data_IF_227180532669
#
_entry.id   IF_227180532669
#
_cell.length_a   1.000
_cell.length_b   1.000
_cell.length_c   1.000
_cell.angle_alpha   90.00
_cell.angle_beta   90.00
_cell.angle_gamma   90.00
#
_symmetry.space_group_name_H-M   'P 1'
#
loop_
_entity.id
_entity.type
_entity.pdbx_description
1 polymer ?
#
# COMPACT_ATOMS: atom_id res chain seq x y z
N UNK A 1 9.43 -65.12 -39.52
CA UNK A 1 10.27 -63.97 -39.68
C UNK A 1 9.68 -62.74 -39.51
N UNK A 2 9.91 -61.95 -38.78
CA UNK A 2 10.88 -61.83 -37.06
C UNK A 2 9.60 -60.99 -36.23
N UNK A 3 9.06 -61.50 -35.09
CA UNK A 3 8.10 -61.04 -34.08
C UNK A 3 8.92 -60.22 -33.53
N UNK A 4 8.59 -59.44 -32.88
CA UNK A 4 8.89 -58.11 -32.66
C UNK A 4 7.73 -57.64 -31.53
N UNK A 5 9.10 -58.00 -30.45
CA UNK A 5 8.21 -58.04 -28.73
C UNK A 5 8.19 -57.03 -27.82
N UNK A 6 6.83 -56.71 -27.52
CA UNK A 6 6.83 -55.85 -26.55
C UNK A 6 7.37 -55.67 -25.12
N UNK A 7 8.32 -55.16 -24.59
CA UNK A 7 8.85 -55.19 -23.56
C UNK A 7 8.35 -54.09 -22.45
N UNK A 8 7.76 -54.00 -21.76
CA UNK A 8 6.84 -53.16 -20.63
C UNK A 8 7.82 -53.10 -19.43
N UNK A 9 8.80 -52.28 -19.28
CA UNK A 9 9.28 -50.85 -18.31
C UNK A 9 8.71 -50.80 -17.66
N UNK A 10 7.87 -51.73 -16.32
CA UNK A 10 7.56 -51.10 -15.10
C UNK A 10 8.83 -50.55 -14.47
N UNK A 11 9.00 -48.73 -14.40
CA UNK A 11 9.79 -48.62 -12.97
C UNK A 11 9.18 -48.10 -12.25
N UNK A 12 9.14 -49.15 -11.11
CA UNK A 12 9.01 -49.27 -9.57
C UNK A 12 9.86 -47.76 -8.79
N UNK A 13 9.17 -46.51 -9.11
CA UNK A 13 9.41 -45.38 -8.19
C UNK A 13 9.08 -45.59 -6.66
N UNK A 14 9.23 -46.10 -5.86
CA UNK A 14 9.26 -45.89 -4.76
C UNK A 14 8.69 -44.58 -3.72
N UNK A 15 8.10 -44.11 -3.23
CA UNK A 15 7.57 -42.69 -2.49
C UNK A 15 8.78 -43.30 -1.21
N UNK A 16 9.59 -42.44 -1.03
CA UNK A 16 10.37 -42.43 -0.23
C UNK A 16 10.14 -40.99 0.20
N UNK A 17 9.16 -40.52 1.46
CA UNK A 17 9.25 -39.51 2.46
C UNK A 17 10.67 -38.53 2.27
N UNK A 18 9.59 -37.60 1.24
CA UNK A 18 10.64 -36.00 0.80
C UNK A 18 10.44 -35.35 2.25
N UNK A 19 9.64 -35.85 3.09
CA UNK A 19 9.80 -34.79 4.34
C UNK A 19 10.09 -35.30 5.34
N UNK A 20 10.98 -36.77 5.58
CA UNK A 20 12.16 -37.26 6.44
C UNK A 20 13.23 -36.13 6.31
N UNK A 21 13.88 -35.89 4.99
CA UNK A 21 15.21 -35.58 4.80
C UNK A 21 15.55 -34.02 5.18
N UNK A 22 14.10 -33.60 5.00
CA UNK A 22 14.21 -31.78 5.37
C UNK A 22 14.48 -31.73 6.83
N UNK A 23 14.29 -32.70 8.00
CA UNK A 23 14.27 -32.82 9.29
C UNK A 23 15.94 -32.61 9.82
N UNK A 24 16.60 -33.22 8.96
CA UNK A 24 17.12 -33.79 9.39
C UNK A 24 19.18 -33.29 9.20
N UNK A 25 18.94 -32.63 8.31
CA UNK A 25 19.53 -31.06 7.89
C UNK A 25 19.96 -29.97 8.32
N UNK A 26 19.34 -30.17 9.64
CA UNK A 26 19.18 -28.64 9.95
C UNK A 26 19.71 -28.82 11.97
N UNK A 27 20.25 -29.30 12.21
CA UNK A 27 20.79 -29.73 13.38
C UNK A 27 22.62 -29.08 13.47
N UNK A 28 22.95 -28.87 12.98
CA UNK A 28 24.36 -28.56 13.03
C UNK A 28 24.43 -26.91 12.06
N UNK A 29 24.96 -26.32 13.63
CA UNK A 29 25.39 -24.93 13.40
C UNK A 29 24.58 -23.90 12.80
N UNK A 30 23.30 -23.39 12.94
CA UNK A 30 22.57 -22.43 12.39
C UNK A 30 21.21 -22.27 13.17
N UNK A 31 21.02 -21.62 14.67
CA UNK A 31 19.85 -21.07 15.09
C UNK A 31 19.65 -20.39 14.71
N UNK A 32 18.17 -20.92 14.26
CA UNK A 32 17.43 -19.57 14.06
C UNK A 32 16.38 -19.08 15.19
N UNK A 33 16.83 -18.09 15.79
CA UNK A 33 16.04 -17.21 17.28
C UNK A 33 14.68 -16.63 16.59
N UNK A 34 13.64 -17.80 16.86
CA UNK A 34 12.82 -17.39 17.96
C UNK A 34 12.40 -16.82 19.17
N UNK A 35 12.95 -15.85 19.35
CA UNK A 35 12.51 -15.23 20.29
C UNK A 35 10.96 -14.98 20.67
N UNK A 36 10.36 -15.14 22.04
CA UNK A 36 9.41 -14.57 21.96
C UNK A 36 9.49 -13.94 22.64
N UNK A 37 10.06 -13.40 23.14
CA UNK A 37 10.05 -11.39 24.25
C UNK A 37 10.89 -10.68 23.06
N UNK A 38 10.40 -9.62 22.79
CA UNK A 38 10.35 -8.68 21.56
C UNK A 38 11.66 -7.81 22.48
N UNK A 39 11.17 -7.14 23.61
CA UNK A 39 12.55 -6.89 24.20
C UNK A 39 14.01 -7.39 24.48
N UNK A 40 14.13 -8.74 23.77
CA UNK A 40 15.20 -9.59 24.32
C UNK A 40 16.51 -9.16 23.09
N UNK A 41 14.88 -9.14 21.55
CA UNK A 41 15.68 -9.47 20.29
C UNK A 41 15.94 -7.66 20.13
N UNK A 42 15.56 -6.79 20.76
CA UNK A 42 15.65 -5.45 20.24
C UNK A 42 17.56 -4.85 20.75
N UNK A 43 17.61 -5.54 22.38
CA UNK A 43 18.93 -5.45 23.41
C UNK A 43 19.78 -5.94 22.04
N UNK A 44 19.63 -7.65 21.54
CA UNK A 44 20.38 -8.25 20.65
C UNK A 44 21.19 -7.94 19.80
N UNK A 45 19.96 -7.16 19.06
CA UNK A 45 20.90 -6.31 17.53
C UNK A 45 21.76 -5.02 17.77
N UNK A 46 20.86 -4.52 18.82
CA UNK A 46 21.68 -3.53 19.58
C UNK A 46 23.06 -3.66 19.82
N UNK A 47 23.13 -4.89 20.57
CA UNK A 47 24.90 -5.61 21.13
C UNK A 47 25.67 -6.13 20.38
N UNK A 48 25.14 -6.40 19.03
CA UNK A 48 25.61 -7.28 17.80
C UNK A 48 27.24 -6.31 17.47
N UNK A 49 26.81 -4.75 18.02
CA UNK A 49 27.82 -4.19 17.37
C UNK A 49 28.08 -3.55 15.84
N UNK A 50 27.22 -4.13 14.72
CA UNK A 50 27.27 -4.23 13.85
C UNK A 50 28.40 -3.01 12.65
N UNK A 51 29.53 -3.25 11.96
CA UNK A 51 30.48 -2.54 11.77
C UNK A 51 30.85 -3.40 10.36
N UNK A 52 31.06 -2.62 9.30
CA UNK A 52 31.54 -2.82 8.03
C UNK A 52 31.09 -1.88 7.13
N UNK A 53 31.66 -2.65 5.63
CA UNK A 53 31.33 -1.73 4.83
C UNK A 53 29.41 -2.08 4.22
N UNK A 54 28.86 -1.56 4.03
CA UNK A 54 27.21 -1.32 3.51
C UNK A 54 27.19 -1.49 2.17
N UNK A 55 26.12 -2.33 2.02
CA UNK A 55 26.00 -2.13 0.15
C UNK A 55 24.34 -3.00 0.67
N UNK A 56 23.66 -1.95 -0.38
CA UNK A 56 22.42 -2.08 -0.48
C UNK A 56 21.75 -2.70 -2.00
N UNK A 57 20.58 -3.06 -2.13
CA UNK A 57 19.83 -3.55 -2.86
C UNK A 57 18.45 -3.58 -2.51
N UNK A 58 17.52 -2.72 -3.64
CA UNK A 58 15.85 -3.13 -3.65
C UNK A 58 15.51 -3.94 -4.58
N UNK A 59 14.34 -4.61 -4.15
CA UNK A 59 13.27 -5.48 -4.38
C UNK A 59 12.08 -4.84 -4.11
N UNK A 60 11.79 -4.58 -5.46
CA UNK A 60 10.03 -3.87 -5.25
C UNK A 60 9.78 -2.91 -4.08
N UNK A 61 8.91 -3.82 -2.58
CA UNK A 61 9.06 -2.62 -1.59
C UNK A 61 10.12 -3.23 -0.70
N UNK A 62 10.99 -3.92 -0.86
CA UNK A 62 12.14 -4.29 -0.05
C UNK A 62 13.27 -3.76 -0.14
N UNK A 63 14.39 -3.46 0.85
CA UNK A 63 15.31 -2.97 0.35
C UNK A 63 16.12 -4.39 1.39
N UNK A 64 17.33 -4.90 0.80
CA UNK A 64 18.57 -5.67 1.59
C UNK A 64 19.32 -4.55 1.72
N UNK A 65 20.09 -4.60 2.93
CA UNK A 65 21.50 -4.03 3.33
C UNK A 65 22.48 -5.21 3.88
N UNK A 66 23.51 -5.47 3.07
CA UNK A 66 24.48 -5.78 3.33
C UNK A 66 25.78 -5.47 4.29
N UNK A 67 26.53 -5.65 4.88
CA UNK A 67 27.25 -4.73 5.95
C UNK A 67 28.24 -6.11 6.27
N UNK A 68 29.65 -5.82 5.67
CA UNK A 68 30.80 -7.02 5.54
C UNK A 68 32.19 -5.97 6.16
N UNK A 69 32.07 -6.89 7.73
CA UNK A 69 33.47 -6.12 8.09
C UNK A 69 34.48 -7.14 8.48
N UNK A 70 35.42 -6.40 7.50
CA UNK A 70 36.76 -7.17 6.68
C UNK A 70 37.44 -7.42 7.64
N UNK A 71 37.76 -7.10 8.51
CA UNK A 71 38.39 -7.20 9.80
C UNK A 71 38.30 -8.39 10.56
N UNK A 72 36.82 -8.68 10.82
CA UNK A 72 36.46 -9.48 11.82
C UNK A 72 35.90 -10.92 10.69
N UNK A 73 35.36 -11.14 9.63
CA UNK A 73 34.81 -11.38 8.54
C UNK A 73 33.61 -11.94 8.88
N UNK A 74 32.72 -10.93 9.82
CA UNK A 74 31.71 -10.82 9.98
C UNK A 74 30.89 -10.47 9.03
N UNK A 75 29.74 -11.19 8.48
CA UNK A 75 28.70 -10.60 7.07
C UNK A 75 27.38 -10.71 7.70
N UNK A 76 26.57 -9.26 7.58
CA UNK A 76 25.18 -9.12 7.78
C UNK A 76 24.66 -9.00 7.06
N UNK A 77 23.37 -9.59 6.77
CA UNK A 77 22.45 -8.68 6.12
C UNK A 77 20.89 -8.52 6.71
N UNK A 78 20.44 -7.10 6.33
CA UNK A 78 19.42 -6.80 6.75
C UNK A 78 18.13 -6.67 6.19
N UNK A 79 17.05 -7.47 5.63
CA UNK A 79 16.06 -7.25 5.26
C UNK A 79 15.12 -6.02 5.43
N UNK A 80 15.01 -5.17 4.42
CA UNK A 80 13.88 -4.20 5.71
C UNK A 80 12.81 -4.04 4.79
N UNK A 81 11.26 -4.14 5.08
CA UNK A 81 9.89 -3.64 4.15
C UNK A 81 9.09 -2.95 4.72
N UNK A 82 8.93 -1.49 4.34
CA UNK A 82 8.68 -0.33 4.57
C UNK A 82 7.52 -0.28 4.90
N UNK A 83 6.75 -1.49 4.91
CA UNK A 83 5.04 -1.16 4.52
C UNK A 83 4.68 -0.13 4.34
N UNK A 84 3.45 0.84 5.03
CA UNK A 84 3.02 1.69 4.67
C UNK A 84 3.83 2.83 5.46
N UNK A 85 4.01 2.71 6.44
CA UNK A 85 4.34 4.06 7.45
C UNK A 85 5.88 3.56 8.18
N UNK A 86 7.30 2.51 7.25
CA UNK A 86 8.23 2.65 8.05
C UNK A 86 9.25 3.32 7.28
N UNK A 87 9.96 4.09 7.49
CA UNK A 87 11.27 4.57 6.73
C UNK A 87 12.48 4.77 7.25
N UNK A 88 13.51 4.81 6.39
CA UNK A 88 15.24 4.65 6.52
C UNK A 88 15.86 6.25 6.37
N UNK A 89 16.26 6.66 7.40
CA UNK A 89 16.82 8.00 7.66
C UNK A 89 17.85 7.86 8.12
N UNK A 90 19.14 8.42 7.59
CA UNK A 90 20.44 8.91 8.52
C UNK A 90 19.90 10.12 9.24
N UNK A 91 20.93 10.04 10.38
CA UNK A 91 20.72 10.92 11.23
C UNK A 91 22.61 10.97 11.73
N UNK A 92 22.72 12.27 12.55
CA UNK A 92 24.21 12.60 13.22
C UNK A 92 24.00 11.48 14.50
N UNK A 93 25.47 10.69 14.52
CA UNK A 93 25.42 9.48 15.37
C UNK A 93 25.19 10.21 17.22
N UNK A 94 25.36 11.54 17.24
CA UNK A 94 25.23 12.20 17.99
C UNK A 94 23.88 12.21 18.37
N UNK A 95 22.59 12.79 17.56
CA UNK A 95 21.46 12.44 18.00
C UNK A 95 21.01 11.11 17.84
N UNK A 96 21.27 10.33 16.92
CA UNK A 96 20.80 9.25 17.29
C UNK A 96 20.78 8.10 18.84
N UNK A 97 22.31 8.39 18.98
CA UNK A 97 22.44 8.29 20.87
C UNK A 97 21.77 8.96 21.74
N UNK A 98 21.14 10.01 21.57
CA UNK A 98 20.41 11.29 22.29
C UNK A 98 18.88 10.42 22.32
N UNK A 99 18.15 9.87 21.36
CA UNK A 99 17.10 9.75 20.99
C UNK A 99 16.77 8.28 21.94
N UNK A 100 18.08 7.53 21.52
CA UNK A 100 17.87 6.00 22.13
C UNK A 100 18.32 5.85 23.53
N UNK A 101 18.69 6.89 24.09
CA UNK A 101 18.68 6.89 25.81
C UNK A 101 17.59 7.06 26.18
N UNK A 102 16.43 7.75 25.27
CA UNK A 102 15.26 8.13 26.08
C UNK A 102 14.55 6.83 26.96
N UNK A 103 13.71 7.14 27.74
CA UNK A 103 13.31 5.51 27.89
C UNK A 103 11.93 5.78 26.96
N UNK A 104 11.60 4.50 26.58
CA UNK A 104 10.72 4.00 25.53
C UNK A 104 9.40 4.73 25.64
N UNK A 105 8.53 4.87 25.31
CA UNK A 105 7.07 5.10 25.25
C UNK A 105 6.33 3.85 24.00
N UNK A 106 5.06 3.21 24.98
CA UNK A 106 4.18 2.03 24.25
C UNK A 106 3.62 3.04 23.30
N UNK A 107 3.34 2.66 22.28
CA UNK A 107 2.69 2.39 21.47
C UNK A 107 1.28 1.25 20.91
N UNK A 108 0.16 1.46 20.29
CA UNK A 108 -0.49 0.38 19.84
C UNK A 108 0.13 -0.51 19.33
N UNK A 109 1.53 -0.57 18.63
CA UNK A 109 1.53 -1.87 17.97
C UNK A 109 3.42 -1.56 18.73
N UNK A 110 4.08 -1.68 19.59
CA UNK A 110 5.39 -1.35 19.77
C UNK A 110 5.91 -0.29 20.63
N UNK A 111 6.83 -0.58 20.94
CA UNK A 111 7.82 0.02 22.01
C UNK A 111 8.56 1.28 20.80
N UNK A 112 8.60 2.74 21.30
CA UNK A 112 9.06 3.72 20.51
C UNK A 112 9.83 4.81 21.03
N UNK A 113 10.85 5.52 20.67
CA UNK A 113 11.66 6.38 21.24
C UNK A 113 10.98 7.75 21.24
N UNK A 114 10.84 8.72 21.93
CA UNK A 114 9.98 9.94 22.04
C UNK A 114 12.20 10.87 21.59
N UNK A 115 11.43 11.33 20.49
CA UNK A 115 12.55 12.59 19.58
C UNK A 115 12.95 13.66 20.70
N UNK A 116 13.64 14.01 21.19
CA UNK A 116 13.94 15.47 21.74
C UNK A 116 13.28 16.62 20.82
N UNK A 117 12.56 17.66 21.62
CA UNK A 117 12.32 18.58 20.98
C UNK A 117 13.36 19.25 20.17
N UNK A 118 14.47 19.83 20.77
CA UNK A 118 15.58 20.51 20.11
C UNK A 118 16.00 19.47 18.59
N UNK A 119 15.93 18.38 18.49
CA UNK A 119 15.89 17.45 17.43
C UNK A 119 15.11 17.74 16.25
N UNK A 120 13.85 18.14 16.70
CA UNK A 120 12.58 19.01 15.85
C UNK A 120 12.50 20.32 15.33
N UNK A 121 12.62 19.93 14.26
CA UNK A 121 12.27 21.65 13.43
C UNK A 121 11.32 21.58 12.41
N UNK A 122 10.54 22.22 12.44
CA UNK A 122 9.49 22.58 11.81
C UNK A 122 7.98 23.53 12.57
N UNK A 123 6.86 22.82 11.51
CA UNK A 123 5.33 23.29 12.52
C UNK A 123 5.50 22.52 14.16
N UNK A 124 5.28 23.30 15.12
CA UNK A 124 5.04 22.72 16.47
C UNK A 124 4.26 21.24 16.81
N UNK A 125 5.18 20.52 16.78
CA UNK A 125 4.22 19.29 17.04
C UNK A 125 4.75 18.78 18.11
N UNK A 126 3.69 18.05 19.60
CA UNK A 126 3.32 17.30 19.86
C UNK A 126 3.86 15.70 19.78
N UNK A 127 5.32 15.50 20.68
CA UNK A 127 5.74 14.18 21.07
C UNK A 127 5.90 13.34 19.08
N UNK A 128 7.07 13.74 18.89
CA UNK A 128 7.58 12.08 17.70
C UNK A 128 8.27 10.81 18.46
N UNK A 129 7.79 9.84 17.54
CA UNK A 129 7.63 9.16 18.63
C UNK A 129 8.61 7.87 17.39
N UNK A 130 9.62 7.05 17.61
CA UNK A 130 10.72 6.45 16.62
C UNK A 130 10.70 5.08 17.13
N UNK A 131 10.28 4.14 15.82
CA UNK A 131 10.52 2.60 16.18
C UNK A 131 11.41 2.51 15.21
N UNK A 132 12.48 1.28 16.42
CA UNK A 132 13.75 0.69 15.39
C UNK A 132 13.07 -0.31 14.94
N UNK A 133 12.72 -0.55 13.53
CA UNK A 133 11.78 -2.18 13.29
C UNK A 133 13.24 -3.27 13.09
N UNK A 134 13.43 -4.53 13.57
CA UNK A 134 14.51 -5.20 13.24
C UNK A 134 14.61 -5.81 12.00
N UNK A 135 15.99 -6.34 11.76
CA UNK A 135 16.58 -6.98 10.15
C UNK A 135 16.00 -7.98 10.32
N UNK A 136 16.45 -9.15 9.41
CA UNK A 136 16.21 -10.38 9.24
C UNK A 136 17.26 -10.79 8.30
N UNK A 137 18.23 -12.17 8.93
CA UNK A 137 19.18 -12.76 7.94
C UNK A 137 18.81 -14.00 7.38
N UNK A 138 19.54 -13.92 5.91
CA UNK A 138 18.75 -15.25 5.71
C UNK A 138 19.23 -15.13 4.02
N UNK A 139 20.03 -16.83 4.07
CA UNK A 139 20.43 -17.28 2.46
C UNK A 139 19.59 -17.43 1.32
N UNK A 140 18.27 -17.01 1.38
CA UNK A 140 17.88 -16.66 -0.17
C UNK A 140 16.84 -15.41 0.46
N UNK A 141 17.84 -14.20 -0.42
CA UNK A 141 17.32 -12.56 0.05
C UNK A 141 16.10 -11.97 -0.11
N UNK A 142 15.56 -12.97 -1.57
CA UNK A 142 14.00 -12.64 -1.49
C UNK A 142 13.10 -13.54 -1.41
N UNK A 143 11.87 -13.74 -0.83
CA UNK A 143 11.15 -14.65 -1.24
C UNK A 143 10.57 -15.36 -2.51
N UNK A 144 9.74 -16.22 -2.64
CA UNK A 144 9.34 -16.43 -4.56
C UNK A 144 8.19 -15.93 -4.49
N UNK A 145 8.05 -15.02 -3.41
CA UNK A 145 6.78 -13.97 -3.94
C UNK A 145 6.98 -12.96 -4.45
N UNK A 146 8.51 -12.77 -4.62
CA UNK A 146 8.69 -11.45 -5.26
C UNK A 146 9.00 -11.74 -6.75
N UNK A 147 8.43 -10.60 -7.43
CA UNK A 147 8.51 -10.75 -8.96
C UNK A 147 9.98 -10.62 -9.63
N UNK A 148 10.32 -10.32 -11.25
CA UNK A 148 11.08 -9.28 -11.40
C UNK A 148 11.38 -7.89 -11.27
N UNK A 149 12.49 -7.42 -11.08
CA UNK A 149 12.44 -6.09 -11.01
C UNK A 149 11.89 -5.19 -12.28
N UNK A 150 10.97 -4.81 -12.92
CA UNK A 150 10.91 -4.05 -14.10
C UNK A 150 11.84 -3.94 -15.02
N UNK A 151 12.25 -2.49 -14.16
CA UNK A 151 13.48 -1.82 -15.00
C UNK A 151 14.75 -2.77 -15.29
N UNK A 152 14.78 -3.18 -14.09
CA UNK A 152 16.00 -4.07 -13.93
C UNK A 152 16.60 -5.94 -15.26
N UNK A 153 15.48 -6.13 -14.81
CA UNK A 153 14.91 -7.44 -15.34
C UNK A 153 13.88 -7.50 -16.25
N UNK A 154 13.88 -6.55 -17.49
CA UNK A 154 12.54 -6.60 -18.30
C UNK A 154 11.89 -8.15 -18.85
N UNK A 155 13.12 -9.03 -19.43
CA UNK A 155 13.03 -9.91 -20.34
C UNK A 155 11.92 -10.71 -19.00
N UNK A 156 12.83 -11.33 -17.86
CA UNK A 156 12.43 -12.04 -17.25
C UNK A 156 10.54 -11.36 -16.64
N UNK A 157 10.90 -9.80 -16.95
CA UNK A 157 9.37 -9.25 -16.28
C UNK A 157 8.17 -9.36 -17.53
N UNK A 158 8.67 -9.59 -18.59
CA UNK A 158 7.91 -9.83 -20.05
C UNK A 158 7.41 -11.24 -19.86
N UNK A 159 8.02 -12.16 -19.69
CA UNK A 159 8.08 -13.79 -19.52
C UNK A 159 6.82 -13.63 -18.21
N UNK A 160 6.90 -13.45 -17.17
CA UNK A 160 6.04 -13.58 -16.06
C UNK A 160 4.73 -12.94 -16.52
N UNK A 161 4.87 -11.70 -17.29
CA UNK A 161 3.61 -10.96 -17.11
C UNK A 161 2.42 -11.50 -18.70
N UNK A 162 2.89 -12.19 -19.51
CA UNK A 162 2.52 -13.46 -19.97
C UNK A 162 2.23 -14.55 -19.84
N UNK A 163 2.90 -15.47 -18.62
CA UNK A 163 2.76 -16.66 -17.88
C UNK A 163 1.23 -16.23 -17.14
N UNK A 164 1.12 -14.76 -16.63
CA UNK A 164 -0.22 -14.22 -15.33
C UNK A 164 -1.03 -13.82 -16.24
N UNK A 165 -0.98 -13.27 -17.73
CA UNK A 165 -1.83 -12.97 -18.87
C UNK A 165 -2.73 -14.53 -19.01
N UNK A 166 -2.01 -15.71 -19.59
CA UNK A 166 -2.32 -16.91 -19.48
C UNK A 166 -3.52 -17.65 -18.52
N UNK A 167 -2.46 -17.55 -17.42
CA UNK A 167 -3.41 -17.91 -16.14
C UNK A 167 -4.81 -17.23 -15.75
N UNK A 168 -4.81 -15.97 -16.17
CA UNK A 168 -5.64 -14.79 -15.72
C UNK A 168 -6.90 -15.11 -16.57
N UNK A 169 -6.75 -14.88 -17.79
CA UNK A 169 -8.38 -16.21 -19.05
C UNK A 169 -8.01 -16.90 -18.65
N UNK A 170 -7.45 -18.20 -18.33
CA UNK A 170 -7.65 -19.65 -17.87
C UNK A 170 -8.92 -19.65 -17.30
N UNK A 171 -8.51 -18.49 -16.00
CA UNK A 171 -9.28 -18.89 -14.21
C UNK A 171 -10.43 -17.80 -14.65
N UNK A 172 -10.69 -16.82 -15.54
CA UNK A 172 -11.90 -15.83 -15.82
C UNK A 172 -11.47 -15.14 -14.53
N UNK A 173 -10.52 -14.42 -13.89
CA UNK A 173 -9.98 -13.50 -13.20
C UNK A 173 -10.86 -12.37 -13.22
N UNK A 174 -12.14 -11.77 -12.62
CA UNK A 174 -12.92 -11.19 -12.60
C UNK A 174 -12.43 -9.83 -11.47
N UNK A 175 -11.48 -10.26 -10.44
CA UNK A 175 -10.75 -9.13 -9.92
C UNK A 175 -10.99 -7.26 -10.68
N UNK A 176 -10.76 -6.52 -10.12
CA UNK A 176 -10.49 -5.57 -10.49
C UNK A 176 -8.83 -5.21 -10.32
N UNK A 177 -8.24 -4.72 -11.73
CA UNK A 177 -7.25 -4.71 -12.04
C UNK A 177 -6.01 -4.44 -11.09
N UNK A 178 -6.41 -3.13 -10.92
CA UNK A 178 -5.74 -2.55 -9.54
C UNK A 178 -5.82 -3.50 -8.12
N UNK A 179 -6.64 -3.72 -7.53
CA UNK A 179 -6.68 -4.91 -6.66
C UNK A 179 -5.04 -5.73 -6.86
N UNK A 180 -5.52 -6.34 -7.85
CA UNK A 180 -4.21 -7.11 -8.53
C UNK A 180 -2.96 -6.81 -8.71
N UNK A 181 -3.11 -5.51 -9.01
CA UNK A 181 -1.76 -4.58 -9.17
C UNK A 181 -0.80 -4.24 -7.75
N UNK A 182 -1.58 -4.10 -6.91
CA UNK A 182 -1.47 -4.02 -5.24
C UNK A 182 -0.89 -5.59 -4.55
N UNK A 183 -1.83 -6.28 -4.82
CA UNK A 183 -1.56 -7.59 -4.28
C UNK A 183 -0.66 -8.80 -4.85
N UNK A 184 -0.86 -8.69 -5.99
CA UNK A 184 0.37 -9.79 -6.43
C UNK A 184 1.88 -9.38 -7.24
N UNK A 185 2.57 -8.90 -5.86
CA UNK A 185 3.91 -8.61 -5.95
C UNK A 185 4.76 -9.36 -6.77
N UNK A 186 4.16 -11.25 -6.92
CA UNK A 186 5.37 -11.59 -7.97
C UNK A 186 5.28 -11.59 -9.09
N UNK A 187 4.10 -10.28 -9.49
CA UNK A 187 3.90 -9.92 -10.98
C UNK A 187 4.20 -8.60 -10.70
N UNK A 188 3.26 -7.50 -10.54
CA UNK A 188 3.18 -6.41 -10.40
C UNK A 188 4.50 -5.62 -8.78
N UNK A 189 5.83 -6.68 -8.90
CA UNK A 189 6.98 -5.75 -8.08
C UNK A 189 7.18 -5.00 -8.01
N UNK A 190 6.61 -3.99 -6.50
CA UNK A 190 7.09 -2.55 -6.56
C UNK A 190 5.77 -1.80 -6.58
N UNK A 191 5.02 -1.80 -7.46
CA UNK A 191 3.53 -1.19 -7.33
C UNK A 191 3.00 -0.85 -6.61
N UNK A 192 2.83 0.03 -6.12
CA UNK A 192 1.90 0.66 -4.83
C UNK A 192 0.91 1.15 -5.32
N UNK A 193 -0.71 1.98 -4.58
CA UNK A 193 -1.52 2.36 -4.65
C UNK A 193 -1.33 3.26 -5.79
N UNK A 194 -0.70 4.49 -5.83
CA UNK A 194 -0.24 5.58 -6.27
C UNK A 194 0.02 5.63 -7.59
N UNK A 195 1.14 4.28 -7.97
CA UNK A 195 1.95 3.96 -9.13
C UNK A 195 0.73 3.25 -9.96
N UNK A 196 -0.12 2.55 -9.45
CA UNK A 196 -1.09 1.28 -10.26
C UNK A 196 -2.08 1.91 -10.78
N UNK A 197 -2.18 3.32 -10.18
CA UNK A 197 -3.38 4.34 -10.60
C UNK A 197 -2.84 4.93 -12.18
N UNK A 198 -1.60 5.37 -11.61
CA UNK A 198 -1.05 6.35 -12.67
C UNK A 198 -0.32 5.32 -14.06
N UNK A 199 -0.10 4.23 -13.97
CA UNK A 199 0.50 3.67 -15.30
C UNK A 199 -1.26 3.12 -15.64
N UNK A 200 -2.00 2.76 -14.96
CA UNK A 200 -3.55 2.51 -15.53
C UNK A 200 -4.08 3.28 -16.23
N UNK A 201 -3.35 4.25 -16.00
CA UNK A 201 -4.78 6.02 -16.66
C UNK A 201 -3.74 5.84 -17.59
N UNK A 202 -2.10 5.78 -17.72
CA UNK A 202 -1.05 6.38 -19.05
C UNK A 202 -1.35 4.85 -19.63
N UNK A 203 -2.02 3.81 -19.12
CA UNK A 203 -2.67 2.54 -20.24
C UNK A 203 -3.83 2.52 -21.09
N UNK A 204 -4.37 3.69 -20.60
CA UNK A 204 -6.08 4.12 -20.52
C UNK A 204 -6.81 2.94 -20.05
N UNK A 205 -6.57 2.83 -19.43
CA UNK A 205 -7.40 1.09 -18.77
C UNK A 205 -8.35 1.73 -16.93
N UNK A 206 -9.21 1.46 -17.04
CA UNK A 206 -10.30 2.15 -16.01
C UNK A 206 -9.57 0.98 -14.83
N UNK A 207 -9.31 1.55 -13.44
CA UNK A 207 -9.13 1.02 -12.65
C UNK A 207 -10.06 -0.56 -11.98
N UNK A 208 -11.14 -0.31 -12.38
CA UNK A 208 -12.02 -1.17 -12.05
C UNK A 208 -12.62 -2.38 -13.45
N UNK A 209 -11.45 -2.48 -14.15
CA UNK A 209 -11.32 -3.26 -14.79
C UNK A 209 -11.14 -4.28 -14.62
N UNK A 210 -12.16 -5.57 -15.46
CA UNK A 210 -12.09 -7.12 -14.84
C UNK A 210 -10.12 -7.17 -15.46
N UNK A 211 -9.68 -8.19 -14.78
CA UNK A 211 -8.91 -8.39 -15.21
C UNK A 211 -8.36 -9.55 -16.56
N UNK A 212 -9.08 -10.72 -16.53
CA UNK A 212 -9.63 -11.41 -17.54
C UNK A 212 -10.17 -10.64 -18.88
N UNK A 213 -10.97 -9.24 -18.99
CA UNK A 213 -11.21 -8.79 -19.78
C UNK A 213 -9.71 -8.52 -20.33
N UNK A 214 -8.97 -7.29 -19.37
CA UNK A 214 -7.69 -6.69 -19.69
C UNK A 214 -6.83 -7.70 -20.18
N UNK A 215 -6.67 -8.96 -19.79
CA UNK A 215 -5.73 -9.92 -20.38
C UNK A 215 -6.41 -10.21 -21.85
N UNK A 216 -7.65 -10.44 -22.30
CA UNK A 216 -8.30 -11.35 -23.61
C UNK A 216 -7.74 -10.11 -24.41
N UNK A 217 -7.97 -8.64 -24.51
CA UNK A 217 -8.31 -7.97 -25.54
C UNK A 217 -6.39 -7.46 -25.57
N UNK A 218 -5.13 -7.95 -26.25
CA UNK A 218 -4.36 -7.77 -26.99
C UNK A 218 -3.63 -6.59 -27.16
N UNK A 219 -4.26 -5.25 -27.77
CA UNK A 219 -3.62 -4.15 -27.69
C UNK A 219 -4.12 -3.30 -26.35
N UNK A 220 -4.68 -3.58 -25.59
CA UNK A 220 -5.27 -3.43 -24.40
C UNK A 220 -3.84 -3.89 -23.23
N UNK A 221 -3.80 -5.16 -23.12
CA UNK A 221 -2.84 -5.78 -22.43
C UNK A 221 -1.33 -5.05 -23.10
N UNK A 222 -0.97 -5.17 -24.41
CA UNK A 222 0.26 -4.23 -25.18
C UNK A 222 0.41 -3.16 -24.04
N UNK A 223 -0.53 -2.64 -24.46
CA UNK A 223 -0.58 -0.64 -24.04
C UNK A 223 -0.06 -1.06 -22.12
N UNK A 224 -1.19 -1.98 -21.92
CA UNK A 224 -0.49 -1.69 -20.54
C UNK A 224 0.85 -2.31 -19.85
N UNK A 225 1.30 -3.01 -20.39
CA UNK A 225 2.63 -4.02 -20.17
C UNK A 225 3.44 -2.58 -20.32
N UNK A 226 3.58 -2.03 -21.77
CA UNK A 226 4.18 -1.05 -22.14
C UNK A 226 4.03 0.54 -20.63
N UNK A 227 2.73 0.45 -20.65
CA UNK A 227 2.64 1.91 -19.52
C UNK A 227 3.20 1.43 -18.09
N UNK A 228 3.54 0.28 -18.33
CA UNK A 228 4.36 -0.49 -16.51
C UNK A 228 6.01 -0.25 -16.56
N UNK A 229 6.06 -0.53 -18.24
CA UNK A 229 7.47 -0.40 -18.50
C UNK A 229 7.95 1.22 -18.93
N UNK A 230 7.58 1.95 -19.02
CA UNK A 230 7.75 3.42 -19.73
C UNK A 230 7.76 4.03 -18.07
N UNK A 231 6.53 3.67 -16.99
CA UNK A 231 6.50 3.96 -15.70
C UNK A 231 7.81 4.42 -14.66
N UNK A 232 8.40 2.73 -14.86
CA UNK A 232 9.44 2.30 -14.20
C UNK A 232 10.81 2.73 -14.46
N UNK A 233 11.08 3.08 -16.08
CA UNK A 233 11.78 3.72 -16.84
C UNK A 233 12.28 5.35 -16.43
N UNK A 234 11.20 6.16 -16.69
CA UNK A 234 10.66 7.61 -16.22
C UNK A 234 11.15 7.79 -14.57
N UNK A 235 10.51 6.64 -13.63
CA UNK A 235 10.99 7.03 -12.02
C UNK A 235 12.63 6.89 -12.05
N UNK A 236 12.72 5.83 -12.86
CA UNK A 236 14.75 5.59 -12.43
C UNK A 236 15.48 6.31 -13.28
N UNK A 237 14.75 7.37 -14.67
CA UNK A 237 15.59 8.75 -14.88
C UNK A 237 15.34 9.81 -14.08
N UNK A 238 14.30 9.99 -13.40
CA UNK A 238 14.04 10.97 -12.56
C UNK A 238 14.94 10.91 -11.23
N UNK A 239 14.84 9.88 -10.20
CA UNK A 239 15.50 9.20 -9.48
C UNK A 239 17.13 9.43 -9.30
N UNK A 240 17.07 8.75 -10.59
CA UNK A 240 18.53 8.49 -10.78
C UNK A 240 19.86 9.41 -10.55
N UNK A 241 21.11 9.25 -10.28
CA UNK A 241 22.45 10.11 -10.66
C UNK A 241 22.24 10.36 -11.96
N UNK A 242 22.10 11.89 -12.11
CA UNK A 242 22.02 12.49 -13.22
C UNK A 242 20.70 13.07 -13.81
N UNK A 243 19.66 12.87 -13.10
CA UNK A 243 18.36 13.52 -13.02
C UNK A 243 18.70 14.96 -13.33
N UNK A 244 18.04 15.44 -14.76
CA UNK A 244 18.29 16.51 -15.17
C UNK A 244 17.82 17.97 -13.76
N UNK A 245 16.63 17.37 -12.91
CA UNK A 245 16.61 18.93 -11.83
C UNK A 245 16.63 17.38 -10.80
N UNK A 246 17.55 17.19 -10.12
CA UNK A 246 17.67 15.88 -8.98
C UNK A 246 16.48 17.18 -7.80
N UNK A 247 15.39 15.64 -7.49
CA UNK A 247 15.02 16.07 -6.40
C UNK A 247 15.59 16.54 -4.68
N UNK A 248 15.77 17.06 -3.84
CA UNK A 248 16.57 17.52 -3.01
C UNK A 248 16.52 16.46 -1.68
N UNK A 249 17.21 15.80 -2.39
CA UNK A 249 17.23 14.68 -0.94
C UNK A 249 17.59 14.74 0.65
N UNK A 250 18.39 15.71 1.17
CA UNK A 250 18.71 16.19 2.38
C UNK A 250 17.27 17.31 2.60
N UNK A 251 17.10 16.75 3.69
CA UNK A 251 16.68 17.24 5.18
C UNK A 251 17.84 18.49 5.27
N UNK A 252 17.63 19.81 5.47
CA UNK A 252 18.98 20.96 5.97
C UNK A 252 19.22 20.20 6.97
N UNK A 253 20.28 21.06 8.27
CA UNK A 253 20.93 20.33 9.09
C UNK A 253 19.72 19.42 10.27
N UNK A 254 18.75 19.67 10.14
CA UNK A 254 17.93 18.92 10.91
C UNK A 254 17.15 17.78 9.81
N UNK A 255 17.48 16.40 10.21
CA UNK A 255 17.15 14.80 9.95
C UNK A 255 15.44 14.79 9.99
N UNK A 256 14.71 16.03 10.47
CA UNK A 256 13.26 15.91 10.63
C UNK A 256 12.39 16.73 10.02
N UNK A 257 12.86 17.51 9.16
CA UNK A 257 13.20 18.66 8.08
C UNK A 257 11.94 18.26 7.27
N UNK A 258 10.50 18.66 6.79
CA UNK A 258 9.81 18.55 5.62
C UNK A 258 9.97 19.42 4.69
N UNK A 259 10.51 19.01 3.72
CA UNK A 259 10.63 20.04 2.42
C UNK A 259 9.77 20.04 1.33
N UNK A 260 8.60 20.87 1.77
CA UNK A 260 7.17 21.18 1.22
C UNK A 260 7.32 21.50 -0.50
N UNK A 261 8.53 22.07 -0.84
CA UNK A 261 9.18 22.73 -1.77
C UNK A 261 9.32 20.98 -2.88
N UNK A 262 9.74 20.28 -2.19
CA UNK A 262 9.86 18.90 -2.81
C UNK A 262 9.16 17.99 -3.12
N UNK A 263 8.00 17.94 -1.88
CA UNK A 263 6.81 17.42 -1.79
C UNK A 263 6.02 17.58 -3.23
N UNK A 264 5.81 18.91 -3.07
CA UNK A 264 5.31 19.33 -4.15
C UNK A 264 5.81 19.47 -5.80
N UNK A 265 7.12 19.63 -5.76
CA UNK A 265 7.55 19.40 -7.03
C UNK A 265 7.52 18.03 -7.51
N UNK A 266 7.48 17.05 -6.35
CA UNK A 266 7.75 15.35 -6.23
C UNK A 266 6.52 14.92 -6.99
N UNK A 267 4.87 15.31 -6.75
CA UNK A 267 3.73 15.26 -6.80
C UNK A 267 3.33 15.85 -7.78
N UNK A 268 3.90 16.84 -8.56
CA UNK A 268 3.41 17.79 -9.14
C UNK A 268 4.33 16.65 -10.57
N UNK A 269 5.39 16.48 -10.63
CA UNK A 269 5.86 15.16 -11.69
C UNK A 269 5.92 14.16 -11.95
N UNK A 270 5.84 13.30 -10.51
CA UNK A 270 5.48 12.09 -10.29
C UNK A 270 3.96 11.44 -10.50
N UNK A 271 3.11 12.36 -9.13
CA UNK A 271 1.83 11.64 -9.48
C UNK A 271 1.29 12.01 -10.13
N UNK A 272 0.68 11.31 -11.50
CA UNK A 272 -0.52 11.63 -12.43
C UNK A 272 -1.97 11.92 -12.17
N UNK A 273 -2.51 10.98 -11.37
CA UNK A 273 -4.10 11.12 -11.26
C UNK A 273 -4.22 10.87 -9.54
N UNK A 274 -3.42 9.54 -9.16
CA UNK A 274 -3.75 9.46 -7.59
C UNK A 274 -3.93 10.58 -6.64
N UNK A 275 -5.30 10.55 -6.26
CA UNK A 275 -5.81 11.78 -5.25
C UNK A 275 -5.80 13.30 -5.64
N UNK A 276 -5.29 13.16 -7.36
CA UNK A 276 -5.37 15.14 -8.11
C UNK A 276 -6.73 15.39 -8.08
N UNK A 277 -7.13 16.47 -7.41
CA UNK A 277 -8.40 17.44 -7.89
C UNK A 277 -8.54 17.81 -9.17
N UNK A 278 -7.00 17.70 -9.93
CA UNK A 278 -7.22 18.06 -11.30
C UNK A 278 -6.01 17.37 -12.04
N UNK A 279 -5.87 16.74 -13.59
CA UNK A 279 -5.59 16.12 -14.13
C UNK A 279 -5.15 16.90 -15.31
N UNK A 280 -3.66 17.01 -15.72
CA UNK A 280 -3.30 17.27 -17.35
C UNK A 280 -2.75 16.02 -17.89
N UNK A 281 -3.54 15.81 -19.07
CA UNK A 281 -2.50 14.60 -19.64
C UNK A 281 -2.22 15.65 -21.30
N UNK A 282 -1.68 14.56 -21.82
CA UNK A 282 -0.69 15.25 -23.31
C UNK A 282 -2.22 14.84 -24.10
N UNK A 283 -2.20 16.01 -25.36
CA UNK A 283 -3.07 15.89 -25.97
C UNK A 283 -3.32 14.40 -26.86
N UNK A 284 -2.17 13.72 -27.49
CA UNK A 284 -2.62 12.38 -27.83
C UNK A 284 -3.01 11.30 -26.88
N UNK A 285 -2.78 11.24 -25.63
CA UNK A 285 -3.47 10.35 -24.51
C UNK A 285 -4.78 11.04 -24.68
N UNK A 286 -5.05 12.08 -24.46
CA UNK A 286 -6.61 12.90 -24.49
C UNK A 286 -7.23 12.49 -25.65
N UNK A 287 -6.88 12.95 -26.88
CA UNK A 287 -7.67 12.16 -28.11
C UNK A 287 -7.76 11.06 -28.21
N UNK A 288 -6.86 10.49 -28.07
CA UNK A 288 -7.09 8.06 -27.85
C UNK A 288 -7.97 8.04 -26.97
N UNK A 289 -8.12 8.47 -25.79
CA UNK A 289 -8.98 8.30 -24.56
C UNK A 289 -10.21 9.10 -25.11
N UNK A 290 -10.26 9.93 -26.32
CA UNK A 290 -11.52 9.91 -26.39
C UNK A 290 -12.47 9.22 -27.49
N UNK A 291 -11.22 8.92 -28.06
CA UNK A 291 -11.89 7.84 -29.13
C UNK A 291 -12.12 6.53 -28.59
N UNK A 292 -11.63 5.94 -26.97
CA UNK A 292 -12.05 5.12 -26.74
C UNK A 292 -13.75 5.01 -25.51
N UNK A 293 -14.11 6.53 -26.04
CA UNK A 293 -15.46 7.13 -25.27
C UNK A 293 -14.84 7.35 -23.34
N UNK A 294 -13.49 7.21 -23.15
CA UNK A 294 -13.30 7.14 -21.62
C UNK A 294 -13.76 8.72 -20.75
N UNK A 295 -14.31 9.67 -21.64
CA UNK A 295 -14.72 10.87 -21.25
C UNK A 295 -15.93 11.16 -21.53
N UNK A 296 -16.90 9.93 -21.96
CA UNK A 296 -18.22 10.45 -22.19
C UNK A 296 -19.04 9.87 -20.78
N UNK A 297 -19.56 10.64 -20.12
CA UNK A 297 -20.45 10.36 -18.76
C UNK A 297 -21.14 9.04 -18.71
N UNK A 298 -22.30 9.10 -19.94
CA UNK A 298 -22.98 7.61 -20.05
C UNK A 298 -22.68 6.72 -20.95
N UNK A 299 -21.38 6.68 -21.53
CA UNK A 299 -20.95 5.82 -22.40
C UNK A 299 -20.69 4.57 -21.33
N UNK A 300 -20.49 3.26 -21.74
CA UNK A 300 -20.16 1.95 -20.93
C UNK A 300 -18.57 1.58 -21.48
N UNK A 301 -17.67 1.44 -20.75
CA UNK A 301 -16.65 1.18 -21.18
C UNK A 301 -16.38 -0.27 -22.34
N UNK A 302 -15.94 -0.02 -23.52
CA UNK A 302 -15.92 -1.01 -24.25
C UNK A 302 -17.48 -1.61 -24.77
N UNK A 303 -18.27 -0.70 -25.23
CA UNK A 303 -19.43 -0.26 -25.76
C UNK A 303 -19.27 0.49 -27.04
N UNK A 304 -20.00 -0.34 -28.47
CA UNK A 304 -20.20 0.76 -29.46
C UNK A 304 -20.93 2.23 -29.21
N UNK A 305 -20.64 2.69 -28.44
CA UNK A 305 -20.90 4.29 -28.01
C UNK A 305 -20.18 4.94 -29.87
N UNK A 306 -21.00 5.79 -30.73
CA UNK A 306 -19.85 6.45 -31.37
C UNK A 306 -19.28 7.49 -30.63
N UNK A 307 -18.50 7.92 -30.85
CA UNK A 307 -17.48 9.16 -30.45
C UNK A 307 -18.12 10.09 -29.99
N UNK A 308 -18.44 10.46 -28.61
CA UNK A 308 -19.08 11.65 -28.43
C UNK A 308 -17.91 12.95 -28.98
N UNK A 309 -18.32 14.21 -28.87
CA UNK A 309 -17.54 15.74 -29.00
C UNK A 309 -17.02 15.15 -27.42
N UNK A 310 -15.33 15.43 -27.75
CA UNK A 310 -14.45 15.49 -26.67
C UNK A 310 -14.79 17.06 -26.49
N UNK A 311 -14.66 17.84 -25.79
CA UNK A 311 -14.38 18.86 -25.50
C UNK A 311 -12.90 19.10 -25.36
N UNK A 312 -11.63 19.77 -26.54
CA UNK A 312 -9.95 19.59 -26.23
C UNK A 312 -9.85 20.36 -24.97
N UNK A 313 -10.30 20.01 -23.98
CA UNK A 313 -9.49 20.09 -22.41
C UNK A 313 -8.88 19.15 -22.56
N UNK A 314 -7.61 19.91 -22.23
CA UNK A 314 -6.30 19.54 -21.06
C UNK A 314 -6.45 18.85 -20.16
N UNK A 315 -7.19 19.46 -19.12
CA UNK A 315 -7.77 19.37 -17.61
C UNK A 315 -8.43 18.70 -17.58
N UNK A 316 -8.65 17.88 -17.04
CA UNK A 316 -10.01 16.70 -16.54
C UNK A 316 -10.20 16.58 -14.50
N UNK A 317 -10.99 16.60 -14.56
CA UNK A 317 -11.62 16.13 -12.70
C UNK A 317 -11.22 14.84 -12.69
N UNK A 318 -10.40 14.26 -11.84
CA UNK A 318 -10.94 12.84 -11.60
C UNK A 318 -11.68 12.46 -10.74
N UNK A 319 -12.30 11.30 -10.96
CA UNK A 319 -13.36 10.60 -10.09
C UNK A 319 -12.66 9.41 -9.02
N UNK A 320 -13.07 9.32 -8.11
CA UNK A 320 -12.74 8.51 -6.73
C UNK A 320 -14.01 7.36 -6.72
N UNK A 321 -13.80 6.12 -7.37
CA UNK A 321 -14.35 5.47 -7.00
C UNK A 321 -14.14 3.97 -5.71
N UNK A 322 -15.02 3.40 -5.29
CA UNK A 322 -14.56 2.37 -4.41
C UNK A 322 -15.14 0.61 -4.75
N UNK A 323 -13.94 0.47 -5.10
CA UNK A 323 -13.71 -1.14 -5.60
C UNK A 323 -14.39 -2.19 -4.84
N UNK A 324 -14.48 -1.52 -3.33
CA UNK A 324 -14.99 -2.35 -2.71
C UNK A 324 -13.81 -3.20 -1.67
N UNK A 325 -14.09 -4.09 -0.75
CA UNK A 325 -13.21 -4.07 0.72
C UNK A 325 -12.13 -2.38 1.33
N UNK A 326 -12.83 -1.35 0.92
CA UNK A 326 -12.15 0.22 1.12
C UNK A 326 -10.85 0.13 0.31
N UNK A 327 -10.48 -0.30 -1.41
CA UNK A 327 -9.82 -0.26 -2.16
C UNK A 327 -10.45 0.62 -2.65
N UNK A 328 -9.50 2.12 -2.68
CA UNK A 328 -9.70 2.91 -3.47
C UNK A 328 -9.35 3.10 -4.67
N UNK A 329 -10.08 3.47 -5.78
CA UNK A 329 -9.32 3.86 -7.44
C UNK A 329 -9.91 5.44 -7.71
N UNK A 330 -8.95 6.03 -8.40
CA UNK A 330 -8.89 7.31 -8.70
C UNK A 330 -8.73 7.15 -10.25
N UNK A 331 -9.10 7.68 -11.34
CA UNK A 331 -9.03 7.52 -12.75
C UNK A 331 -9.46 9.40 -12.84
N UNK A 332 -9.06 9.72 -14.48
CA UNK A 332 -9.82 11.04 -14.88
C UNK A 332 -11.03 10.64 -16.00
N UNK A 333 -11.17 9.13 -16.03
CA UNK A 333 -12.25 8.60 -17.13
C UNK A 333 -13.89 8.61 -16.73
N UNK A 334 -14.71 9.21 -16.77
CA UNK A 334 -15.91 9.49 -16.65
C UNK A 334 -16.63 8.47 -17.27
N UNK A 335 -16.60 7.89 -18.02
CA UNK A 335 -17.24 6.87 -18.47
C UNK A 335 -17.73 5.54 -17.55
N UNK A 336 -18.81 5.18 -17.66
CA UNK A 336 -19.50 3.71 -16.41
C UNK A 336 -18.65 2.71 -16.71
N UNK A 337 -18.06 2.29 -16.05
CA UNK A 337 -17.66 0.67 -15.74
C UNK A 337 -19.00 0.10 -16.58
N UNK A 338 -19.06 -1.38 -17.17
CA UNK A 338 -19.80 -1.86 -17.10
C UNK A 338 -20.82 -1.98 -15.94
N UNK A 339 -21.68 -2.61 -15.49
CA UNK A 339 -22.89 -2.52 -14.44
C UNK A 339 -21.98 -4.14 -13.49
N UNK A 340 -21.48 -5.32 -14.36
CA UNK A 340 -21.11 -6.63 -13.76
C UNK A 340 -19.62 -5.73 -12.96
N UNK A 341 -18.85 -4.75 -13.44
CA UNK A 341 -17.82 -4.51 -12.80
C UNK A 341 -17.91 -4.43 -11.38
N UNK A 342 -16.44 -4.42 -9.92
CA UNK A 342 -16.89 -3.99 -8.71
C UNK A 342 -15.98 -2.52 -8.57
N UNK A 343 -17.58 -1.36 -9.15
CA UNK A 343 -17.16 -0.40 -8.86
C UNK A 343 -18.62 0.48 -8.45
N UNK A 344 -18.31 1.14 -7.54
CA UNK A 344 -19.48 2.05 -6.63
C UNK A 344 -19.39 3.55 -6.46
N UNK A 345 -20.57 4.08 -6.83
CA UNK A 345 -20.99 5.70 -6.72
C UNK A 345 -19.59 6.30 -7.40
N UNK A 346 -18.82 6.71 -8.46
CA UNK A 346 -17.89 7.67 -8.31
C UNK A 346 -17.86 9.01 -8.03
N UNK A 347 -17.21 9.22 -7.15
CA UNK A 347 -17.22 10.73 -6.59
C UNK A 347 -16.43 11.31 -7.52
N UNK A 348 -16.52 13.28 -7.44
CA UNK A 348 -14.93 14.10 -7.53
C UNK A 348 -14.44 13.96 -6.51
N UNK A 349 -13.04 14.50 -7.22
CA UNK A 349 -12.01 14.25 -6.05
C UNK A 349 -12.30 15.57 -5.36
N UNK A 350 -12.25 15.94 -3.90
CA UNK A 350 -12.19 17.32 -3.37
C UNK A 350 -10.81 17.70 -2.54
N UNK A 351 -10.01 16.80 -2.99
CA UNK A 351 -8.98 17.63 -2.22
C UNK A 351 -7.99 17.33 -2.70
N UNK A 352 -6.91 17.40 -2.80
CA UNK A 352 -5.99 17.46 -4.19
C UNK A 352 -4.31 16.59 -3.35
N UNK A 353 -3.88 16.20 -3.91
CA UNK A 353 -2.80 15.35 -2.71
C UNK A 353 -1.74 16.37 -2.46
N UNK A 354 -1.31 17.56 -3.23
CA UNK A 354 -0.35 18.37 -2.93
C UNK A 354 -1.14 19.17 -1.96
N UNK A 355 -2.30 19.38 -1.39
CA UNK A 355 -2.75 19.59 -0.01
C UNK A 355 -2.35 18.79 1.16
N UNK A 356 -2.54 17.37 0.81
CA UNK A 356 -2.44 16.28 1.79
C UNK A 356 -1.02 16.44 1.82
N UNK A 357 -0.48 17.04 3.33
CA UNK A 357 0.48 17.25 3.37
C UNK A 357 0.77 16.08 4.86
N UNK A 358 -0.33 15.47 5.17
CA UNK A 358 -0.14 14.27 6.34
C UNK A 358 -0.96 12.92 6.01
N UNK A 359 -0.87 12.59 4.72
CA UNK A 359 -1.08 11.17 4.24
C UNK A 359 -0.21 10.40 3.82
N UNK A 360 -0.09 9.21 4.37
CA UNK A 360 0.79 7.72 4.63
C UNK A 360 1.09 7.27 3.18
N UNK A 361 0.36 7.89 1.84
CA UNK A 361 0.47 7.03 0.33
C UNK A 361 0.90 7.20 -0.55
N UNK A 362 2.06 8.44 -0.69
CA UNK A 362 2.26 8.62 -2.19
C UNK A 362 3.64 8.90 -1.49
N UNK A 363 4.54 8.03 -2.28
CA UNK A 363 6.04 7.37 -2.95
C UNK A 363 7.20 7.72 -1.70
N UNK A 364 8.66 7.47 -2.41
CA UNK A 364 9.40 7.95 -1.83
C UNK A 364 9.88 9.21 -0.41
N UNK A 365 8.74 10.39 -1.34
CA UNK A 365 9.29 11.72 -0.92
C UNK A 365 7.94 11.91 0.52
N UNK A 366 7.05 11.25 -0.12
CA UNK A 366 5.66 11.80 1.21
C UNK A 366 5.66 10.86 2.76
N UNK A 367 7.11 10.12 2.64
CA UNK A 367 7.05 8.96 3.77
C UNK A 367 7.63 9.48 5.47
N UNK A 368 8.80 9.90 4.52
CA UNK A 368 10.25 10.21 5.65
C UNK A 368 9.75 10.25 7.10
N UNK A 369 8.83 11.20 7.50
CA UNK A 369 8.43 11.76 8.93
C UNK A 369 6.94 11.94 9.48
N UNK A 370 6.13 12.13 8.03
CA UNK A 370 5.34 12.72 8.62
C UNK A 370 3.87 12.02 9.07
N UNK A 371 3.73 10.57 8.71
CA UNK A 371 3.08 9.29 9.31
C UNK A 371 3.25 9.40 10.16
N UNK A 372 4.04 8.92 11.14
CA UNK A 372 4.45 8.22 12.64
C UNK A 372 4.21 9.88 13.28
N UNK A 373 4.25 11.13 12.88
CA UNK A 373 3.92 12.36 13.70
C UNK A 373 2.59 13.02 12.99
N UNK A 374 1.80 12.76 13.21
CA UNK A 374 0.90 13.27 12.71
C UNK A 374 -1.21 13.15 13.36
N UNK A 375 -0.34 11.98 14.16
CA UNK A 375 -1.79 11.68 15.23
C UNK A 375 -1.74 12.95 15.92
N UNK A 376 -0.91 14.30 15.99
CA UNK A 376 -1.50 15.15 16.79
C UNK A 376 -2.36 16.39 16.77
N UNK A 377 -2.30 16.46 15.71
CA UNK A 377 -2.92 18.06 14.81
C UNK A 377 -4.46 17.23 14.53
N UNK A 378 -4.99 16.76 14.33
CA UNK A 378 -6.50 16.32 14.30
C UNK A 378 -7.10 16.61 15.76
N UNK A 379 -6.13 16.69 17.03
CA UNK A 379 -7.01 16.68 17.86
C UNK A 379 -6.69 18.25 18.67
N UNK A 380 -5.46 18.74 18.27
CA UNK A 380 -4.74 19.85 18.35
C UNK A 380 -5.74 21.13 17.91
N UNK A 381 -6.70 20.56 16.65
CA UNK A 381 -7.78 22.02 16.74
C UNK A 381 -9.15 21.68 17.31
N UNK A 382 -9.16 20.44 18.19
CA UNK A 382 -10.55 20.35 19.20
C UNK A 382 -9.95 20.30 20.54
N UNK A 383 -9.05 20.88 20.91
CA UNK A 383 -8.48 21.64 22.08
C UNK A 383 -9.53 22.59 22.71
N UNK A 384 -10.27 23.07 21.94
CA UNK A 384 -11.13 24.09 22.95
C UNK A 384 -11.68 23.07 24.06
N UNK A 385 -12.25 22.20 23.89
CA UNK A 385 -12.57 21.04 24.61
C UNK A 385 -11.17 20.87 25.30
N UNK A 386 -10.99 21.73 26.75
CA UNK A 386 -10.63 21.64 28.12
C UNK A 386 -10.22 20.06 28.11
N UNK A 387 -9.44 18.88 27.71
CA UNK A 387 -8.93 18.16 27.82
C UNK A 387 -9.36 17.82 29.40
N UNK A 388 -10.52 17.20 30.09
CA UNK A 388 -10.56 16.99 31.33
C UNK A 388 -9.80 15.91 31.28
N UNK A 389 -8.58 16.23 32.03
CA UNK A 389 -7.78 15.20 32.56
C UNK A 389 -8.09 14.49 33.42
N UNK A 390 -8.54 12.96 33.22
CA UNK A 390 -8.73 12.10 34.04
C UNK A 390 -8.47 12.45 35.28
N UNK A 391 -9.44 12.76 36.52
CA UNK A 391 -9.10 13.09 37.50
C UNK A 391 -7.69 12.47 37.90
N UNK A 392 -7.04 12.98 38.73
CA UNK A 392 -5.89 12.20 39.20
C UNK A 392 -6.61 11.01 40.02
N UNK A 393 -6.21 9.99 39.78
CA UNK A 393 -6.88 8.76 40.80
C UNK A 393 -6.10 9.28 42.39
N UNK A 394 -7.14 9.99 43.24
CA UNK A 394 -6.86 10.48 44.05
C UNK A 394 -6.56 8.53 45.27
N UNK A 395 -5.43 8.50 45.57
CA UNK A 395 -4.74 7.38 46.04
C UNK A 395 -5.51 7.15 47.79
N UNK A 396 -6.77 7.68 47.45
CA UNK A 396 -7.71 7.22 48.99
C UNK A 396 -7.39 4.88 49.18
N UNK A 397 -7.03 5.37 50.29
CA UNK A 397 -6.40 4.75 51.06
C UNK A 397 -7.22 2.83 50.52
N UNK A 398 -6.23 1.81 50.55
CA UNK A 398 -6.62 0.33 50.72
C UNK A 398 -7.50 -0.04 49.84
N UNK A 399 -7.55 0.01 48.54
CA UNK A 399 -8.51 -0.66 47.90
C UNK A 399 -8.32 -1.97 47.96
N UNK A 400 -8.69 -2.55 48.63
CA UNK A 400 -9.54 -3.97 48.82
C UNK A 400 -9.60 -5.08 47.42
N UNK A 401 -8.90 -5.82 46.90
CA UNK A 401 -9.05 -6.72 45.93
C UNK A 401 -10.16 -6.91 45.95
N UNK A 402 -11.02 -6.65 44.37
CA UNK A 402 -12.18 -7.22 44.40
C UNK A 402 -12.56 -8.50 44.98
N UNK A 403 -13.62 -8.96 45.43
CA UNK A 403 -13.89 -10.24 45.59
C UNK A 403 -14.29 -11.00 44.60
N UNK A 404 -13.94 -12.12 44.15
CA UNK A 404 -13.94 -12.78 43.63
C UNK A 404 -15.45 -13.06 42.92
N UNK A 405 -16.61 -12.87 43.89
CA UNK A 405 -18.33 -12.35 43.96
C UNK A 405 -18.02 -11.00 42.61
N UNK A 406 -17.53 -9.69 42.82
CA UNK A 406 -17.46 -9.05 41.98
C UNK A 406 -17.19 -8.74 40.48
N UNK A 407 -15.73 -9.78 40.62
CA UNK A 407 -15.47 -9.88 39.47
C UNK A 407 -16.68 -10.91 38.37
N UNK A 408 -16.92 -11.90 38.69
CA UNK A 408 -17.78 -12.38 38.47
C UNK A 408 -19.34 -11.92 37.79
N UNK A 409 -19.71 -10.59 39.14
CA UNK A 409 -21.46 -9.93 38.50
C UNK A 409 -20.60 -8.80 37.76
N UNK A 410 -19.60 -8.24 37.11
CA UNK A 410 -18.59 -7.70 36.35
C UNK A 410 -18.84 -8.37 35.17
N UNK A 411 -18.19 -9.69 35.06
CA UNK A 411 -18.41 -10.72 33.93
C UNK A 411 -19.58 -10.87 33.69
N UNK A 412 -20.77 -11.07 34.05
CA UNK A 412 -22.63 -11.39 33.37
C UNK A 412 -22.78 -10.41 33.06
N UNK A 413 -22.97 -8.94 33.97
CA UNK A 413 -22.96 -7.58 32.93
C UNK A 413 -22.59 -7.34 31.68
N UNK A 414 -20.80 -7.98 31.51
CA UNK A 414 -20.50 -7.64 30.08
C UNK A 414 -21.41 -8.60 29.31
N UNK A 415 -21.14 -10.07 29.82
CA UNK A 415 -22.01 -10.65 28.82
C UNK A 415 -23.38 -10.13 28.23
N UNK A 416 -24.33 -9.71 29.54
CA UNK A 416 -25.33 -9.46 29.61
C UNK A 416 -25.15 -8.10 28.70
N UNK A 417 -24.73 -7.35 28.67
CA UNK A 417 -24.36 -5.97 27.45
C UNK A 417 -24.07 -6.05 26.43
N UNK A 418 -23.18 -7.30 26.08
CA UNK A 418 -22.69 -7.69 24.86
C UNK A 418 -24.41 -8.62 24.01
N UNK A 419 -24.92 -9.40 25.07
CA UNK A 419 -25.95 -9.74 24.35
C UNK A 419 -26.91 -8.58 23.74
N UNK A 420 -27.11 -7.62 24.60
CA UNK A 420 -28.31 -6.52 24.45
C UNK A 420 -27.61 -5.83 23.14
N UNK A 421 -26.56 -5.57 23.22
CA UNK A 421 -26.00 -5.12 21.98
C UNK A 421 -25.86 -6.11 20.80
N UNK A 422 -26.18 -6.69 20.45
CA UNK A 422 -25.80 -7.85 19.43
C UNK A 422 -27.94 -7.83 18.47
N UNK A 423 -28.75 -7.36 20.58
CA UNK A 423 -30.00 -8.05 19.40
C UNK A 423 -30.59 -6.87 19.43
N UNK A 424 -30.13 -5.17 19.64
CA UNK A 424 -30.04 -4.14 18.98
C UNK A 424 -29.79 -3.81 17.56
N UNK A 425 -28.42 -4.36 17.36
CA UNK A 425 -27.71 -4.55 15.51
C UNK A 425 -28.40 -5.68 14.72
N UNK A 426 -29.03 -6.79 15.18
CA UNK A 426 -29.87 -7.54 14.92
C UNK A 426 -31.49 -7.14 14.94
N UNK A 427 -32.16 -5.60 15.21
CA UNK A 427 -33.52 -5.00 15.10
C UNK A 427 -33.22 -4.22 13.83
N UNK A 428 -32.14 -3.40 13.89
CA UNK A 428 -31.40 -2.55 12.98
C UNK A 428 -31.51 -3.39 11.95
N UNK A 429 -31.06 -4.46 11.51
CA UNK A 429 -30.94 -5.30 10.19
C UNK A 429 -32.27 -5.65 9.71
N UNK A 430 -33.13 -5.60 10.47
CA UNK A 430 -34.42 -6.51 10.59
C UNK A 430 -34.91 -4.66 9.87
N UNK A 431 -35.29 -3.94 10.89
CA UNK A 431 -35.81 -2.60 9.77
C UNK A 431 -35.25 -2.43 8.24
N UNK A 432 -33.81 -2.10 8.51
CA UNK A 432 -33.40 -2.21 6.67
C UNK A 432 -33.61 -3.27 5.84
N UNK A 433 -33.93 -4.23 6.22
CA UNK A 433 -34.73 -4.97 5.08
C UNK A 433 -36.11 -5.20 5.09
N UNK A 434 -36.92 -4.28 5.83
CA UNK A 434 -38.74 -4.36 5.83
C UNK A 434 -38.77 -3.01 5.64
N UNK A 435 -37.77 -2.19 5.29
CA UNK A 435 -38.34 -0.56 4.68
C UNK A 435 -38.87 -0.99 3.07
N UNK A 436 -40.49 -0.72 2.71
CA UNK A 436 -41.00 -1.06 1.25
C UNK A 436 -39.81 0.54 0.63
N UNK A 437 -39.83 -0.41 -0.83
CA UNK A 437 -39.31 0.63 -1.96
C UNK A 437 -40.73 1.60 -1.83
N UNK A 438 -41.39 2.06 -1.42
CA UNK A 438 -42.22 3.30 -1.83
C UNK A 438 -41.39 4.15 -3.28
N UNK A 439 -42.39 3.58 -4.04
CA UNK A 439 -41.79 4.40 -5.61
C UNK A 439 -41.92 5.94 -5.40
N UNK A 440 -40.50 7.05 -6.28
CA UNK A 440 -40.55 8.24 -6.02
C UNK A 440 -41.43 7.90 -7.20
N UNK A 441 -42.44 8.73 -7.08
CA UNK A 441 -43.32 9.17 -8.38
C UNK A 441 -42.23 10.22 -9.49
N UNK A 442 -42.26 10.15 -10.33
CA UNK A 442 -41.57 11.06 -11.47
C UNK A 442 -42.78 11.74 -11.67
N UNK A 443 -42.84 12.89 -11.58
CA UNK A 443 -44.14 14.08 -12.68
C UNK A 443 -43.72 14.13 -13.76
N UNK A 444 -44.22 13.53 -14.40
CA UNK A 444 -44.05 14.44 -16.24
C UNK A 444 -44.56 15.37 -16.70
N UNK A 445 -43.77 16.00 -17.01
CA UNK A 445 -44.27 17.59 -17.72
C UNK A 445 -45.10 17.28 -19.04
N UNK A 446 -46.16 17.51 -19.10
CA UNK A 446 -46.61 17.66 -20.32
C UNK A 446 -46.64 18.72 -20.87
N UNK A 447 -46.35 19.06 -22.10
CA UNK A 447 -46.27 20.56 -23.03
C UNK A 447 -47.42 20.04 -23.62
N UNK A 448 -48.80 21.05 -23.52
CA UNK A 448 -49.68 21.17 -24.45
C UNK A 448 -49.49 22.00 -25.90
N UNK A 449 -49.41 21.94 -27.08
CA UNK A 449 -49.62 22.82 -27.90
C UNK A 449 -51.19 23.12 -28.48
N UNK A 450 -50.71 24.58 -28.65
CA UNK A 450 -52.04 25.25 -28.30
C UNK A 450 -51.55 25.91 -30.20
N UNK A 451 -52.63 25.65 -30.87
CA UNK A 451 -52.98 25.90 -32.35
C UNK A 451 -52.00 26.04 -33.25
#
# INVERSE_FOLDING_TARGET
>A
MSSSASSSIRSRRGSQDFNAVRRQCLSGLFGVFTCANRSARDNFINNLNITGRIRAKARGKELAVAICNAVSDHKYVLRVHFKTEAHLFCMPTEMYRRIVSQPTRQRRSGLAFPVPPDCISGPKREDILLTIQAAFFWSALWSSTHGPVHSLEPTATRARFLAWRQSTIANDDDRPILFLMKDKQDIFNGCGAWESVDILVRALVHPAMPASLLCSNETVFHRFITAIMEHEHESTLAMGPGAAQPLPYTSNDSPFWFNREAHKKYVQRHVLCYRRASVSLPLPTVLQAAQMNLFVPNAVIGSDVPPGEVAQRATLNPIRDDLGTGTQAYSPFTAKPDPAWSSKDPMLVQTDVQDIIDSTTLGTYSFQIFVDCAWSAKRVNQSNKVLKGRRPTEKGGNRKRPRAEDIEATKAKAVQNKKRKLELDEQERRKENFAPCEGRVTRSRSKQTAV
#
